data_IF_907119261402
#
_entry.id   IF_907119261402
#
_cell.length_a   1.000
_cell.length_b   1.000
_cell.length_c   1.000
_cell.angle_alpha   90.00
_cell.angle_beta   90.00
_cell.angle_gamma   90.00
#
_symmetry.space_group_name_H-M   'P 1'
#
loop_
_entity.id
_entity.type
_entity.pdbx_description
1 polymer ?
#
# COMPACT_ATOMS: atom_id res chain seq x y z
N UNK A 1 -24.37 -4.51 -9.42
CA UNK A 1 -22.81 -4.15 -9.42
C UNK A 1 -22.50 -3.71 -8.13
N UNK A 2 -21.57 -4.39 -7.24
CA UNK A 2 -21.20 -3.85 -6.02
C UNK A 2 -20.70 -2.92 -6.28
N UNK A 3 -21.01 -1.83 -4.79
CA UNK A 3 -20.36 -0.38 -4.92
C UNK A 3 -19.11 -0.32 -4.33
N UNK A 4 -17.92 -0.26 -5.08
CA UNK A 4 -16.73 -0.18 -4.62
C UNK A 4 -16.76 1.27 -3.54
N UNK A 5 -17.51 2.29 -3.74
CA UNK A 5 -17.29 3.61 -3.41
C UNK A 5 -17.93 3.08 -1.33
N UNK A 6 -19.04 2.30 -0.99
CA UNK A 6 -18.77 1.88 0.22
C UNK A 6 -18.06 0.93 0.71
N UNK A 7 -17.80 -0.06 -0.46
CA UNK A 7 -16.07 -0.91 0.40
C UNK A 7 -14.82 -0.08 -0.38
N UNK A 8 -14.49 0.69 0.27
CA UNK A 8 -13.19 1.44 -0.05
C UNK A 8 -12.08 0.86 0.59
N UNK A 9 -12.19 -0.21 1.72
CA UNK A 9 -11.46 -0.96 1.74
C UNK A 9 -11.24 -2.15 1.35
N UNK A 10 -11.85 -2.73 0.41
CA UNK A 10 -11.91 -4.00 -0.46
C UNK A 10 -10.43 -3.95 -1.41
N UNK A 11 -10.03 -4.51 -1.68
CA UNK A 11 -8.74 -4.81 -2.74
C UNK A 11 -8.89 -5.81 -2.83
N UNK A 12 -9.58 -6.48 -3.52
CA UNK A 12 -9.85 -8.03 -4.61
C UNK A 12 -8.62 -8.19 -5.10
N UNK A 13 -8.14 -8.92 -4.85
CA UNK A 13 -6.93 -10.02 -5.49
C UNK A 13 -7.79 -11.17 -6.36
N UNK A 14 -8.94 -11.61 -6.38
CA UNK A 14 -9.37 -12.07 -7.13
C UNK A 14 -10.93 -12.03 -7.73
N UNK A 15 -11.21 -12.20 -8.68
CA UNK A 15 -12.30 -11.79 -9.35
C UNK A 15 -13.23 -11.97 -8.65
N UNK A 16 -14.41 -10.89 -8.81
CA UNK A 16 -15.79 -10.60 -7.76
C UNK A 16 -16.62 -11.05 -8.65
N UNK A 17 -17.53 -11.72 -8.21
CA UNK A 17 -19.38 -12.34 -8.22
C UNK A 17 -19.60 -10.89 -9.42
N UNK A 18 -20.15 -11.23 -10.82
CA UNK A 18 -20.50 -10.31 -11.59
C UNK A 18 -22.36 -10.26 -11.60
N UNK A 19 -22.65 -11.33 -11.14
CA UNK A 19 -23.93 -11.04 -11.17
C UNK A 19 -24.89 -12.39 -10.46
N UNK A 20 -26.30 -12.78 -10.32
CA UNK A 20 -26.96 -13.47 -9.66
C UNK A 20 -26.84 -14.03 -7.72
N UNK A 21 -26.93 -14.96 -7.85
CA UNK A 21 -26.94 -15.53 -6.16
C UNK A 21 -25.75 -15.08 -5.73
N UNK A 22 -24.64 -15.25 -5.99
CA UNK A 22 -23.25 -15.62 -5.75
C UNK A 22 -22.96 -13.88 -5.47
N UNK A 23 -23.34 -12.70 -6.36
CA UNK A 23 -22.99 -11.28 -5.49
C UNK A 23 -23.56 -11.10 -4.44
N UNK A 24 -25.05 -11.49 -4.31
CA UNK A 24 -25.95 -11.72 -3.11
C UNK A 24 -25.38 -11.96 -1.89
N UNK A 25 -25.07 -13.21 -1.72
CA UNK A 25 -24.22 -13.64 -0.82
C UNK A 25 -22.80 -12.89 -0.29
N UNK A 26 -22.27 -12.09 -1.48
CA UNK A 26 -20.55 -11.79 -1.27
C UNK A 26 -20.56 -10.77 -0.35
N UNK A 27 -22.22 -9.93 -0.69
CA UNK A 27 -22.43 -8.37 -0.20
C UNK A 27 -23.14 -9.15 1.22
N UNK A 28 -23.68 -9.97 1.35
CA UNK A 28 -24.43 -10.29 3.04
C UNK A 28 -22.89 -10.82 3.64
N UNK A 29 -21.70 -11.56 3.12
CA UNK A 29 -20.16 -12.04 3.78
C UNK A 29 -19.84 -9.97 4.43
N UNK A 30 -19.91 -9.28 3.11
CA UNK A 30 -19.18 -7.94 3.38
C UNK A 30 -19.56 -7.11 4.32
N UNK A 31 -21.11 -7.43 4.86
CA UNK A 31 -21.90 -6.86 5.65
C UNK A 31 -21.43 -7.24 7.00
N UNK A 32 -21.63 -8.54 6.85
CA UNK A 32 -21.05 -9.35 8.31
C UNK A 32 -19.54 -9.34 8.90
N UNK A 33 -18.83 -9.09 7.84
CA UNK A 33 -17.21 -8.64 7.93
C UNK A 33 -17.36 -7.52 9.05
N UNK A 34 -18.21 -6.43 7.97
CA UNK A 34 -17.68 -5.09 8.37
C UNK A 34 -18.40 -4.56 9.69
N UNK A 35 -19.41 -5.31 9.98
CA UNK A 35 -20.25 -5.00 11.38
C UNK A 35 -19.10 -6.15 12.89
N UNK A 36 -18.29 -7.05 11.96
CA UNK A 36 -17.85 -7.66 13.31
C UNK A 36 -16.50 -7.36 13.48
N UNK A 37 -15.43 -6.91 12.52
CA UNK A 37 -14.30 -6.45 12.34
C UNK A 37 -13.95 -5.28 12.15
N UNK A 38 -13.61 -4.25 12.91
CA UNK A 38 -13.37 -3.06 12.75
C UNK A 38 -12.11 -2.48 12.25
N UNK A 39 -10.47 -3.06 11.81
CA UNK A 39 -9.85 -3.20 10.84
C UNK A 39 -10.00 -3.28 9.54
N UNK A 40 -10.07 -2.21 8.70
CA UNK A 40 -9.76 -2.50 7.41
C UNK A 40 -9.31 -3.42 6.68
N UNK A 41 -7.75 -3.02 7.05
CA UNK A 41 -7.38 -3.98 6.44
C UNK A 41 -7.58 -5.75 7.05
N UNK A 42 -7.85 -6.38 7.97
CA UNK A 42 -8.44 -7.37 8.25
C UNK A 42 -9.67 -8.05 7.72
N UNK A 43 -10.60 -6.65 7.48
CA UNK A 43 -12.32 -6.95 6.46
C UNK A 43 -11.17 -7.56 5.23
N UNK A 44 -10.38 -7.00 4.95
CA UNK A 44 -10.35 -7.11 3.13
C UNK A 44 -9.30 -8.40 2.86
N UNK A 45 -8.54 -8.72 4.26
CA UNK A 45 -8.39 -10.43 4.53
C UNK A 45 -9.29 -11.24 4.37
N UNK A 46 -10.49 -11.41 4.81
CA UNK A 46 -11.41 -12.14 5.13
C UNK A 46 -12.22 -11.91 3.45
N UNK A 47 -12.69 -10.51 3.04
CA UNK A 47 -12.69 -11.06 1.59
C UNK A 47 -12.46 -11.68 0.50
N UNK A 48 -10.84 -11.33 0.80
CA UNK A 48 -10.18 -11.99 0.03
C UNK A 48 -10.20 -13.39 -0.10
N UNK A 49 -10.40 -14.05 1.63
CA UNK A 49 -10.46 -15.21 1.76
C UNK A 49 -11.77 -16.13 1.29
N UNK A 50 -13.10 -15.08 1.35
CA UNK A 50 -14.00 -15.40 0.61
C UNK A 50 -13.80 -16.01 -0.98
N UNK A 51 -13.50 -15.05 -1.57
CA UNK A 51 -13.15 -15.14 -3.03
C UNK A 51 -12.51 -16.12 -3.46
N UNK A 52 -11.29 -16.57 -2.71
CA UNK A 52 -10.25 -17.64 -3.19
C UNK A 52 -10.97 -18.82 -2.66
N UNK A 53 -11.79 -18.72 -1.73
CA UNK A 53 -12.53 -20.33 -1.95
C UNK A 53 -13.89 -20.94 -2.54
N UNK A 54 -14.50 -19.45 -2.90
CA UNK A 54 -15.37 -19.56 -4.12
C UNK A 54 -14.36 -19.53 -5.73
N UNK A 55 -13.13 -19.43 -5.76
CA UNK A 55 -12.71 -19.52 -7.03
C UNK A 55 -11.80 -21.60 -6.78
N UNK A 56 -11.31 -22.00 -5.46
CA UNK A 56 -11.26 -23.37 -5.59
C UNK A 56 -11.99 -24.06 -5.61
N UNK A 57 -13.20 -23.86 -5.43
CA UNK A 57 -14.69 -24.41 -5.93
C UNK A 57 -15.61 -24.44 -7.17
N UNK A 58 -14.96 -23.28 -7.65
CA UNK A 58 -15.17 -23.07 -9.41
C UNK A 58 -14.00 -23.99 -10.27
N UNK A 59 -12.78 -24.10 -9.69
CA UNK A 59 -11.42 -24.81 -10.26
C UNK A 59 -11.92 -26.49 -10.42
N UNK A 60 -12.67 -27.03 -8.48
CA UNK A 60 -13.10 -28.42 -8.48
C UNK A 60 -14.41 -29.16 -8.85
N UNK A 61 -14.89 -27.86 -9.61
CA UNK A 61 -16.20 -27.91 -10.56
C UNK A 61 -17.61 -28.06 -9.29
N UNK A 62 -17.50 -27.24 -8.32
CA UNK A 62 -17.90 -27.30 -7.17
C UNK A 62 -18.85 -26.01 -6.86
N UNK A 63 -19.71 -25.95 -6.37
CA UNK A 63 -20.23 -24.91 -5.87
C UNK A 63 -19.73 -24.53 -4.25
N UNK A 64 -18.94 -23.39 -3.79
CA UNK A 64 -19.22 -23.20 -2.48
C UNK A 64 -20.47 -22.53 -1.81
N UNK A 65 -20.69 -23.34 -0.80
CA UNK A 65 -21.98 -23.01 -0.39
C UNK A 65 -21.48 -22.48 1.33
N UNK A 66 -21.54 -21.50 1.71
CA UNK A 66 -22.24 -21.16 2.94
C UNK A 66 -23.38 -21.68 4.03
N UNK A 67 -23.12 -21.84 5.55
CA UNK A 67 -23.63 -22.03 5.99
C UNK A 67 -24.77 -21.22 6.34
N UNK A 68 -26.18 -21.67 6.80
CA UNK A 68 -27.21 -21.05 6.85
C UNK A 68 -26.74 -19.52 8.03
N UNK A 69 -25.85 -19.33 9.38
CA UNK A 69 -25.47 -18.42 9.96
C UNK A 69 -23.71 -18.39 9.09
N UNK A 70 -23.76 -17.06 8.18
CA UNK A 70 -22.87 -16.18 7.75
C UNK A 70 -21.46 -16.09 8.85
N UNK A 71 -22.30 -15.23 10.13
CA UNK A 71 -21.35 -15.19 10.83
C UNK A 71 -20.39 -15.40 12.09
N UNK A 72 -21.13 -16.96 12.04
CA UNK A 72 -20.43 -18.61 12.92
C UNK A 72 -19.54 -19.00 12.10
N UNK A 73 -19.51 -19.20 10.55
CA UNK A 73 -18.57 -19.06 9.48
C UNK A 73 -17.38 -18.37 9.26
N UNK A 74 -17.73 -17.08 9.29
CA UNK A 74 -16.45 -16.26 8.88
C UNK A 74 -15.79 -15.96 10.44
N UNK A 75 -15.98 -16.22 11.46
CA UNK A 75 -15.69 -16.27 12.88
C UNK A 75 -14.59 -17.77 12.59
N UNK A 76 -15.19 -18.57 12.42
CA UNK A 76 -14.40 -19.83 12.25
C UNK A 76 -13.11 -19.88 11.09
N UNK A 77 -13.62 -19.16 9.73
CA UNK A 77 -11.82 -18.55 8.90
C UNK A 77 -10.61 -18.47 10.11
N UNK A 78 -10.78 -17.45 10.75
CA UNK A 78 -10.06 -17.03 11.71
C UNK A 78 -9.23 -18.51 12.04
N UNK A 79 -9.82 -19.69 12.50
CA UNK A 79 -9.12 -20.75 13.49
C UNK A 79 -8.45 -21.48 11.78
N UNK A 80 -9.07 -21.46 10.65
CA UNK A 80 -8.32 -22.64 9.88
C UNK A 80 -6.80 -22.10 9.61
N UNK A 81 -6.14 -23.08 8.43
CA UNK A 81 -4.63 -22.91 8.85
C UNK A 81 -4.74 -22.36 6.79
N UNK A 82 -5.97 -22.89 6.31
CA UNK A 82 -5.72 -22.16 5.24
C UNK A 82 -5.94 -20.37 5.23
N UNK A 83 -6.66 -20.33 5.90
CA UNK A 83 -6.91 -18.10 6.58
C UNK A 83 -5.77 -18.19 6.81
N UNK A 84 -4.90 -18.69 7.79
CA UNK A 84 -3.91 -18.26 8.37
C UNK A 84 -2.32 -18.47 7.02
N UNK A 85 -2.54 -18.97 6.16
CA UNK A 85 -1.60 -19.45 5.29
C UNK A 85 -1.53 -18.11 4.40
N UNK A 86 -3.06 -17.65 3.81
CA UNK A 86 -3.46 -16.55 3.02
C UNK A 86 -3.17 -15.23 3.39
N UNK A 87 -3.41 -15.21 5.46
CA UNK A 87 -3.11 -14.04 5.67
C UNK A 87 -1.79 -13.44 5.73
N UNK A 88 -0.38 -14.72 5.94
CA UNK A 88 0.52 -14.11 6.20
C UNK A 88 1.28 -14.03 4.27
N UNK A 89 0.69 -14.78 3.51
CA UNK A 89 1.29 -14.24 2.17
C UNK A 89 0.59 -13.02 2.09
N UNK A 90 -0.53 -12.39 2.33
CA UNK A 90 -0.89 -10.81 1.84
C UNK A 90 -0.08 -10.22 2.69
N UNK A 91 0.73 -10.46 3.86
CA UNK A 91 0.99 -9.58 4.65
C UNK A 91 2.64 -9.47 3.96
N UNK A 92 3.23 -10.47 3.18
CA UNK A 92 4.27 -10.29 2.88
C UNK A 92 4.74 -9.78 1.55
N UNK A 93 3.59 -10.32 0.84
CA UNK A 93 3.33 -9.22 -0.29
C UNK A 93 2.77 -7.55 0.47
N UNK A 94 2.59 -7.45 0.89
CA UNK A 94 1.94 -5.93 1.40
C UNK A 94 3.43 -5.24 1.64
N UNK A 95 4.46 -5.99 2.54
CA UNK A 95 5.69 -5.76 2.73
C UNK A 95 6.34 -5.17 1.92
N UNK A 96 6.51 -6.43 1.02
CA UNK A 96 7.39 -6.15 -0.65
C UNK A 96 7.00 -4.99 -1.00
N UNK A 97 5.44 -4.63 -1.33
CA UNK A 97 4.65 -3.61 -2.09
C UNK A 97 5.54 -2.30 -1.35
N UNK A 98 5.09 -2.24 0.11
CA UNK A 98 5.80 -1.30 0.86
C UNK A 98 7.28 -0.69 0.68
N UNK A 99 8.49 -1.72 0.73
CA UNK A 99 9.75 -1.56 0.16
C UNK A 99 9.89 -1.20 -0.37
N UNK A 100 9.24 -2.33 -1.56
CA UNK A 100 9.47 -1.26 -3.55
C UNK A 100 8.88 0.07 -3.45
N UNK A 101 8.22 0.47 -3.24
CA UNK A 101 7.36 1.71 -3.21
C UNK A 101 8.70 2.67 -2.27
N UNK A 102 8.65 2.14 -1.40
CA UNK A 102 9.81 3.16 -0.71
C UNK A 102 11.43 3.48 -0.82
N UNK A 103 11.52 2.16 -1.75
CA UNK A 103 12.74 2.54 -2.52
C UNK A 103 12.83 3.44 -3.72
N UNK A 104 11.74 3.24 -4.38
CA UNK A 104 11.61 4.09 -5.79
C UNK A 104 11.09 5.19 -4.86
N UNK A 105 10.58 5.42 -4.27
CA UNK A 105 10.44 7.22 -3.61
C UNK A 105 11.81 7.61 -3.13
N UNK A 106 12.63 6.95 -2.44
CA UNK A 106 14.00 7.66 -2.14
C UNK A 106 14.60 7.86 -3.31
N UNK A 107 14.85 7.22 -4.21
CA UNK A 107 15.44 7.26 -5.44
C UNK A 107 14.59 8.76 -6.49
N UNK A 108 13.70 8.75 -6.68
CA UNK A 108 12.89 9.59 -7.20
C UNK A 108 12.61 10.96 -6.33
N UNK A 109 12.98 10.23 -5.24
CA UNK A 109 12.83 11.95 -4.47
C UNK A 109 14.11 12.61 -4.47
N UNK A 110 15.49 11.79 -4.50
CA UNK A 110 16.89 12.49 -4.89
C UNK A 110 16.88 12.92 -5.72
N UNK A 111 16.35 12.27 -6.89
CA UNK A 111 16.59 13.19 -8.63
C UNK A 111 15.95 14.11 -8.63
N UNK A 112 14.58 14.09 -8.18
CA UNK A 112 13.64 15.68 -8.51
C UNK A 112 14.13 16.75 -7.02
N UNK A 113 15.07 16.53 -5.99
CA UNK A 113 15.73 17.18 -5.18
C UNK A 113 16.97 18.11 -6.35
N UNK A 114 17.75 16.85 -6.74
CA UNK A 114 18.70 17.50 -7.35
C UNK A 114 18.53 18.30 -8.80
N UNK A 115 17.46 18.05 -9.31
CA UNK A 115 16.96 19.04 -10.13
C UNK A 115 16.53 20.33 -10.12
N UNK A 116 15.65 20.29 -8.59
CA UNK A 116 15.55 21.56 -7.84
C UNK A 116 16.35 21.94 -7.80
N UNK A 117 17.58 21.63 -7.34
CA UNK A 117 18.58 22.47 -6.59
C UNK A 117 19.36 22.90 -8.36
N UNK A 118 19.49 22.28 -9.09
CA UNK A 118 20.03 22.87 -10.23
C UNK A 118 19.42 24.02 -10.88
N UNK A 119 18.34 24.05 -10.68
CA UNK A 119 17.43 25.27 -11.39
C UNK A 119 17.70 26.32 -10.09
N UNK A 120 18.03 25.90 -9.00
CA UNK A 120 18.14 27.05 -8.43
C UNK A 120 19.32 27.57 -8.56
N UNK A 121 20.40 26.91 -8.50
CA UNK A 121 21.93 27.23 -9.20
C UNK A 121 22.51 27.58 -10.11
N UNK A 122 21.37 27.73 -11.16
CA UNK A 122 21.63 27.70 -12.62
C UNK A 122 22.89 27.00 -13.26
N UNK A 123 22.95 25.69 -12.63
CA UNK A 123 24.71 25.14 -13.02
C UNK A 123 23.09 23.46 -13.23
N UNK A 124 23.40 23.27 -14.85
CA UNK A 124 22.97 22.16 -14.94
C UNK A 124 23.73 21.14 -15.35
N UNK A 125 23.76 19.46 -15.12
CA UNK A 125 24.81 18.31 -15.13
C UNK A 125 25.02 18.39 -16.43
N UNK A 126 24.28 18.28 -17.19
CA UNK A 126 24.16 18.39 -19.15
C UNK A 126 23.81 19.21 -19.94
N UNK A 127 22.11 19.48 -19.66
CA UNK A 127 22.05 20.61 -20.14
C UNK A 127 20.27 20.68 -19.58
N UNK A 128 19.77 22.03 -19.36
CA UNK A 128 18.30 22.50 -19.38
C UNK A 128 16.78 21.01 -19.43
N UNK A 129 17.34 21.08 -20.74
CA UNK A 129 16.55 20.45 -21.57
C UNK A 129 16.38 18.55 -20.98
N UNK A 130 18.12 18.35 -20.71
CA UNK A 130 17.86 16.99 -20.18
C UNK A 130 17.47 16.83 -18.95
N UNK A 131 17.94 17.14 -18.30
CA UNK A 131 17.50 17.54 -16.30
C UNK A 131 16.29 17.79 -16.30
N UNK A 132 15.83 18.32 -17.20
CA UNK A 132 14.39 18.62 -16.99
C UNK A 132 13.58 17.47 -17.71
N UNK A 133 13.32 17.01 -18.25
CA UNK A 133 13.22 15.17 -18.74
C UNK A 133 13.14 14.63 -17.67
N UNK A 134 14.79 14.33 -17.06
CA UNK A 134 14.67 13.71 -16.12
C UNK A 134 14.06 13.76 -14.97
N UNK A 135 13.78 14.97 -14.21
CA UNK A 135 13.21 15.73 -13.30
C UNK A 135 11.83 15.40 -13.60
N UNK A 136 11.20 15.40 -14.67
CA UNK A 136 9.44 15.31 -14.81
C UNK A 136 8.91 13.98 -14.91
N UNK A 137 9.96 13.18 -15.17
CA UNK A 137 9.71 11.39 -15.33
C UNK A 137 9.76 11.08 -13.63
N UNK A 138 11.17 11.50 -12.80
CA UNK A 138 11.30 11.04 -11.72
C UNK A 138 10.30 11.70 -11.12
N UNK A 139 9.32 12.69 -11.00
CA UNK A 139 8.44 13.36 -10.74
C UNK A 139 6.95 12.81 -10.68
N UNK A 140 6.60 12.05 -12.12
CA UNK A 140 5.41 11.31 -12.56
C UNK A 140 5.58 9.69 -11.30
N UNK A 141 6.77 9.05 -11.44
CA UNK A 141 6.91 7.85 -10.69
C UNK A 141 7.06 8.20 -9.06
N UNK A 142 7.79 9.07 -8.91
CA UNK A 142 7.30 9.35 -7.46
C UNK A 142 5.80 9.73 -6.99
N UNK A 143 5.15 10.35 -7.81
CA UNK A 143 3.39 10.31 -7.35
C UNK A 143 2.89 9.54 -7.56
N UNK A 144 3.48 8.38 -8.59
CA UNK A 144 2.64 7.39 -8.79
C UNK A 144 2.93 6.17 -7.54
N UNK A 145 4.24 6.32 -6.82
CA UNK A 145 4.54 5.19 -5.76
C UNK A 145 3.86 5.85 -4.38
N UNK A 146 3.73 7.22 -4.37
CA UNK A 146 3.12 7.33 -3.28
C UNK A 146 1.80 7.41 -3.46
N UNK A 147 1.39 7.65 -4.17
CA UNK A 147 -0.46 6.93 -4.08
C UNK A 147 -0.52 5.74 -4.07
N UNK A 148 0.19 4.72 -4.33
CA UNK A 148 0.82 3.34 -3.71
C UNK A 148 0.31 3.21 -2.29
N UNK A 149 1.67 3.99 -2.19
CA UNK A 149 2.03 3.78 -0.42
C UNK A 149 0.91 4.19 0.34
N UNK A 150 0.24 5.22 -0.08
CA UNK A 150 -0.81 5.89 0.70
C UNK A 150 -1.93 4.93 0.64
N UNK A 151 -2.33 4.59 -0.40
CA UNK A 151 -3.16 3.55 -0.67
C UNK A 151 -3.61 2.26 0.30
N UNK A 152 -2.07 1.95 0.40
CA UNK A 152 -1.54 0.55 0.79
C UNK A 152 -1.23 0.95 3.07
N UNK A 153 -0.92 2.22 2.83
CA UNK A 153 -1.35 2.35 4.32
C UNK A 153 -2.58 2.71 4.64
N UNK A 154 -3.34 3.57 4.11
CA UNK A 154 -4.78 3.86 4.31
C UNK A 154 -5.53 2.60 4.44
N UNK A 155 -5.55 1.26 4.36
CA UNK A 155 -5.91 0.08 4.59
C UNK A 155 -5.60 -0.25 6.11
N UNK A 156 -4.25 0.21 6.58
CA UNK A 156 -3.82 -0.13 7.83
C UNK A 156 -4.16 1.04 9.02
N UNK A 157 -5.01 1.99 8.63
CA UNK A 157 -5.14 3.36 9.29
C UNK A 157 -4.04 3.89 9.80
N UNK A 158 -2.71 3.35 9.26
CA UNK A 158 -1.53 4.36 9.66
C UNK A 158 -1.15 5.89 8.96
N UNK A 159 -2.03 6.06 8.42
CA UNK A 159 -1.67 6.87 7.08
C UNK A 159 -1.01 7.99 7.55
N UNK A 160 -1.18 8.74 8.77
CA UNK A 160 -0.90 9.94 9.04
C UNK A 160 0.73 9.91 9.88
N UNK A 161 1.16 8.85 10.07
CA UNK A 161 2.20 8.84 10.68
C UNK A 161 3.22 8.88 9.99
N UNK A 162 3.23 8.03 8.91
CA UNK A 162 4.14 7.96 7.42
C UNK A 162 4.08 9.13 6.59
N UNK A 163 2.99 9.76 6.31
CA UNK A 163 2.93 10.99 5.86
C UNK A 163 3.83 11.93 6.35
N UNK A 164 3.57 12.53 7.67
CA UNK A 164 4.71 12.96 8.85
C UNK A 164 6.12 12.72 8.18
N UNK A 165 6.34 11.64 8.50
CA UNK A 165 7.89 11.36 8.00
C UNK A 165 7.96 11.55 6.90
N UNK A 166 7.26 11.26 6.07
CA UNK A 166 7.81 11.80 4.56
C UNK A 166 8.05 12.82 4.43
N UNK A 167 6.57 13.53 4.60
CA UNK A 167 6.75 15.22 4.97
C UNK A 167 8.15 16.09 5.48
N UNK A 168 8.29 15.33 6.73
CA UNK A 168 9.65 16.05 7.74
C UNK A 168 10.48 15.73 6.77
N UNK A 169 11.11 14.84 6.36
CA UNK A 169 12.00 14.30 5.73
C UNK A 169 12.53 15.31 4.34
N UNK A 170 11.38 15.01 3.29
CA UNK A 170 11.74 16.18 2.46
C UNK A 170 12.06 17.88 2.99
N UNK A 171 11.55 17.81 3.31
CA UNK A 171 11.16 19.51 4.32
C UNK A 171 12.61 19.46 4.36
N UNK A 172 13.02 18.87 5.26
CA UNK A 172 14.51 18.89 6.46
C UNK A 172 15.58 18.59 5.27
N UNK A 173 15.28 17.98 4.00
CA UNK A 173 16.30 18.09 3.06
C UNK A 173 16.23 19.06 2.04
N UNK A 174 15.22 20.14 2.07
CA UNK A 174 15.02 20.97 1.49
C UNK A 174 15.78 22.08 1.96
N UNK A 175 15.53 22.61 3.49
CA UNK A 175 16.19 22.86 4.52
C UNK A 175 17.85 23.05 4.36
N UNK A 176 17.90 21.65 4.57
CA UNK A 176 19.65 21.81 4.47
C UNK A 176 20.42 22.20 3.13
N UNK A 177 19.88 21.56 1.78
CA UNK A 177 20.38 22.17 0.65
C UNK A 177 20.54 23.82 0.39
N UNK A 178 19.05 24.37 1.03
CA UNK A 178 19.33 25.72 1.36
C UNK A 178 20.60 26.23 2.09
N UNK A 179 21.28 25.62 3.14
CA UNK A 179 21.87 26.15 4.67
C UNK A 179 23.30 25.60 4.13
N UNK A 180 23.31 24.24 3.66
CA UNK A 180 24.84 24.24 3.36
C UNK A 180 25.01 23.91 1.77
N UNK A 181 26.74 24.15 2.16
CA UNK A 181 27.56 24.46 0.62
C UNK A 181 27.45 23.43 -0.62
N UNK A 182 27.26 23.76 -1.67
CA UNK A 182 27.33 22.65 -2.60
C UNK A 182 27.97 21.21 -2.55
N UNK A 183 29.09 21.54 -2.12
CA UNK A 183 29.88 20.25 -1.88
C UNK A 183 29.09 19.13 -0.92
N UNK A 184 27.76 19.15 0.25
CA UNK A 184 27.69 18.52 0.85
C UNK A 184 26.36 18.29 0.79
N UNK A 185 25.93 17.31 0.29
CA UNK A 185 24.64 16.02 -0.23
C UNK A 185 24.41 15.25 0.66
N UNK A 186 23.75 15.64 1.73
CA UNK A 186 23.06 14.82 2.82
C UNK A 186 21.62 14.47 2.46
N UNK A 187 21.06 14.26 1.14
CA UNK A 187 19.64 14.41 0.76
C UNK A 187 19.64 13.04 0.89
N UNK A 188 20.30 12.07 -0.28
CA UNK A 188 19.79 10.40 -0.09
C UNK A 188 19.88 9.90 1.30
N UNK A 189 21.14 10.48 2.38
CA UNK A 189 21.61 10.07 3.62
C UNK A 189 20.28 9.89 4.12
N UNK A 190 19.58 11.46 4.01
CA UNK A 190 18.22 11.68 4.95
C UNK A 190 16.69 10.73 4.39
N UNK A 191 16.81 10.24 3.32
CA UNK A 191 15.75 10.07 2.73
C UNK A 191 15.79 8.53 3.10
N UNK A 192 17.33 8.00 3.31
CA UNK A 192 17.50 6.38 3.30
C UNK A 192 17.13 5.71 4.70
N UNK A 193 17.63 6.96 5.83
CA UNK A 193 17.21 6.84 7.20
C UNK A 193 15.61 7.18 7.03
N UNK A 194 15.00 8.17 6.92
CA UNK A 194 13.39 8.18 6.77
C UNK A 194 13.02 6.66 6.17
N UNK A 195 13.46 6.27 5.59
CA UNK A 195 12.56 4.76 4.80
C UNK A 195 13.33 3.80 5.92
N UNK A 196 14.35 3.81 6.32
CA UNK A 196 14.73 2.70 6.98
C UNK A 196 13.95 2.53 8.60
N UNK A 197 13.42 4.06 8.95
CA UNK A 197 12.90 3.88 9.86
C UNK A 197 11.68 3.63 9.98
N UNK A 198 10.95 3.76 8.78
CA UNK A 198 9.58 3.73 8.15
C UNK A 198 9.44 2.08 8.06
N UNK A 199 10.37 1.57 7.24
CA UNK A 199 10.55 -0.17 7.05
C UNK A 199 10.34 -0.90 8.60
N UNK A 200 10.93 -0.29 9.49
CA UNK A 200 10.97 -1.11 10.81
C UNK A 200 9.75 -0.85 11.46
N UNK A 201 9.09 0.56 11.25
CA UNK A 201 8.11 0.44 11.68
C UNK A 201 7.17 -0.38 11.25
N UNK A 202 6.57 -0.58 9.99
CA UNK A 202 5.75 -1.01 9.23
C UNK A 202 5.99 -2.29 9.84
N UNK A 203 7.39 -3.08 9.64
CA UNK A 203 7.54 -4.52 9.63
C UNK A 203 7.32 -4.84 11.35
N UNK A 204 7.43 -4.35 12.38
CA UNK A 204 6.65 -4.07 13.60
C UNK A 204 5.25 -3.99 13.68
N UNK A 205 5.05 -2.97 12.86
CA UNK A 205 2.92 -3.18 13.36
C UNK A 205 2.83 -4.83 12.31
N UNK A 206 2.93 -5.12 11.17
CA UNK A 206 2.87 -6.23 10.38
C UNK A 206 2.81 -7.34 11.54
N UNK A 207 4.04 -7.62 12.28
CA UNK A 207 4.15 -8.68 13.58
C UNK A 207 3.04 -8.85 14.59
N UNK A 208 2.77 -7.43 14.84
CA UNK A 208 1.79 -7.19 15.77
C UNK A 208 -0.01 -7.26 15.06
N UNK A 209 0.12 -7.34 14.30
CA UNK A 209 -1.42 -7.35 13.23
C UNK A 209 -1.69 -9.56 12.79
#
# INVERSE_FOLDING_TARGET
MIDLKQYSWLNPHHPMPTAGDEERQFIDVLKVIEKKEPNPALRNIYANYYLEQVEKAKEEGRDWKLDKNIGKEVRSWAKSQSFKKMKENLLKEDKAKFQLTGIVIVVTGTLILFFLRAILAQKFVVNFSVDAIVGAIALVFFYRNMKIKIRLLKSYEQLKDYVYMDVASFVMCVLLKMWLPVMFDASLVILVISYYVQRRKFEKYLKEF
#
